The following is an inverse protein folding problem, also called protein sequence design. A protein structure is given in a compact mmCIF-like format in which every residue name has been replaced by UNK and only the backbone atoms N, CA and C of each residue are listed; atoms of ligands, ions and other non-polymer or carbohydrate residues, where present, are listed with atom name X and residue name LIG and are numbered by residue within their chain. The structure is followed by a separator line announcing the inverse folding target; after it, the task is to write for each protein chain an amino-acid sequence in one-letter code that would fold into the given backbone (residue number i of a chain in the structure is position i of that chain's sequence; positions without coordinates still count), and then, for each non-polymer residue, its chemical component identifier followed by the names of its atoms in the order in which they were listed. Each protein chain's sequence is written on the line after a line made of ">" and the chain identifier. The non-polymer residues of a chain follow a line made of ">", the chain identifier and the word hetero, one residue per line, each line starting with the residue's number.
data_IF_930426075978
#
_entry.id   IF_930426075978
#
_cell.length_a   1.000
_cell.length_b   1.000
_cell.length_c   1.000
_cell.angle_alpha   90.00
_cell.angle_beta   90.00
_cell.angle_gamma   90.00
#
_symmetry.space_group_name_H-M   'P 1'
#
loop_
_entity.id
_entity.type
_entity.pdbx_description
1 polymer ?
#
# COMPACT_ATOMS: atom_id res chain seq x y z
N UNK A 1 -46.96 69.42 -52.04
CA UNK A 1 -46.25 69.18 -51.14
C UNK A 1 -45.79 67.92 -50.94
N UNK A 2 -44.87 67.13 -50.47
CA UNK A 2 -44.12 65.99 -50.10
C UNK A 2 -44.16 64.71 -51.52
N UNK A 3 -43.03 64.51 -51.06
CA UNK A 3 -42.34 63.38 -52.32
C UNK A 3 -42.21 62.08 -52.20
N UNK A 4 -43.15 61.54 -53.68
CA UNK A 4 -43.01 59.93 -53.76
C UNK A 4 -41.29 59.58 -53.83
N UNK A 5 -41.16 58.90 -52.80
CA UNK A 5 -39.67 57.78 -53.44
C UNK A 5 -40.21 56.39 -53.28
N UNK A 6 -40.25 55.53 -54.00
CA UNK A 6 -40.03 54.18 -53.75
C UNK A 6 -38.68 53.46 -53.14
N UNK A 7 -38.86 52.19 -52.87
CA UNK A 7 -37.60 51.77 -52.72
C UNK A 7 -38.42 50.22 -53.26
N UNK A 8 -37.12 49.62 -54.22
CA UNK A 8 -37.31 47.96 -54.96
C UNK A 8 -37.43 47.03 -54.02
N UNK A 9 -38.29 46.12 -54.69
CA UNK A 9 -38.37 44.63 -54.53
C UNK A 9 -36.71 44.04 -54.77
N UNK A 10 -36.69 42.82 -53.96
CA UNK A 10 -35.54 42.23 -54.47
C UNK A 10 -34.12 43.07 -53.13
N UNK A 11 -33.83 42.60 -51.83
CA UNK A 11 -32.46 42.01 -51.64
C UNK A 11 -33.12 40.80 -50.14
N UNK A 12 -32.61 39.46 -50.20
CA UNK A 12 -31.97 39.47 -49.15
C UNK A 12 -32.18 38.61 -47.79
N UNK A 13 -33.56 37.66 -48.53
CA UNK A 13 -34.27 36.75 -47.41
C UNK A 13 -32.46 36.18 -46.94
N UNK A 14 -31.81 36.33 -47.37
CA UNK A 14 -30.04 35.57 -46.86
C UNK A 14 -29.95 35.67 -45.67
N UNK A 15 -30.34 36.62 -44.74
CA UNK A 15 -29.53 37.53 -43.34
C UNK A 15 -30.53 36.94 -42.22
N UNK A 16 -31.13 36.56 -41.92
CA UNK A 16 -32.46 35.81 -41.14
C UNK A 16 -31.51 34.06 -40.80
N UNK A 17 -31.46 33.64 -41.69
CA UNK A 17 -31.43 32.04 -41.73
C UNK A 17 -29.08 31.85 -41.19
N UNK A 18 -28.62 32.84 -40.49
CA UNK A 18 -27.35 33.19 -40.08
C UNK A 18 -27.49 33.39 -38.69
N UNK A 19 -28.74 33.24 -38.34
CA UNK A 19 -28.06 33.47 -36.37
C UNK A 19 -28.64 32.25 -35.42
N UNK A 20 -29.87 31.43 -36.66
CA UNK A 20 -30.01 30.17 -35.97
C UNK A 20 -29.17 29.18 -36.06
N UNK A 21 -28.20 28.98 -37.53
CA UNK A 21 -27.38 27.92 -37.59
C UNK A 21 -26.26 28.08 -36.64
N UNK A 22 -25.90 29.11 -36.01
CA UNK A 22 -24.49 29.27 -35.45
C UNK A 22 -24.42 28.64 -33.81
N UNK A 23 -25.75 28.49 -33.12
CA UNK A 23 -26.21 27.62 -31.86
C UNK A 23 -26.03 26.18 -31.55
N UNK A 24 -25.75 25.58 -32.96
CA UNK A 24 -25.89 24.30 -32.71
C UNK A 24 -24.54 23.27 -32.89
N UNK A 25 -23.53 24.09 -33.08
CA UNK A 25 -22.30 23.61 -33.54
C UNK A 25 -21.30 23.20 -32.24
N UNK A 26 -21.79 23.69 -31.21
CA UNK A 26 -20.68 24.29 -29.96
C UNK A 26 -21.64 22.76 -28.78
N UNK A 27 -21.68 21.40 -29.66
CA UNK A 27 -21.82 19.99 -28.99
C UNK A 27 -21.00 18.76 -29.20
N UNK A 28 -19.90 19.62 -29.45
CA UNK A 28 -18.20 19.24 -29.43
C UNK A 28 -18.10 18.54 -27.98
N UNK A 29 -18.57 17.41 -27.84
CA UNK A 29 -17.63 16.36 -26.86
C UNK A 29 -17.21 16.76 -25.75
N UNK A 30 -18.18 16.94 -24.86
CA UNK A 30 -18.08 16.66 -23.33
C UNK A 30 -17.69 15.19 -23.42
N UNK A 31 -16.63 14.47 -23.46
CA UNK A 31 -16.62 13.11 -23.64
C UNK A 31 -16.63 13.08 -21.79
N UNK A 32 -17.28 12.42 -21.22
CA UNK A 32 -17.56 11.84 -20.54
C UNK A 32 -16.56 11.42 -19.63
N UNK A 33 -15.98 11.93 -18.34
CA UNK A 33 -14.88 11.24 -17.86
C UNK A 33 -15.48 9.27 -18.23
N UNK A 34 -14.54 8.75 -18.87
CA UNK A 34 -14.47 7.51 -18.93
C UNK A 34 -14.44 6.66 -17.67
N UNK A 35 -15.41 6.04 -16.88
CA UNK A 35 -15.18 5.25 -15.97
C UNK A 35 -14.24 4.53 -15.47
N UNK A 36 -13.08 5.02 -14.90
CA UNK A 36 -12.09 4.67 -14.12
C UNK A 36 -12.50 3.15 -14.03
N UNK A 37 -11.20 2.49 -14.77
CA UNK A 37 -11.48 0.85 -14.59
C UNK A 37 -11.66 0.21 -12.92
N UNK A 38 -12.80 -0.09 -12.20
CA UNK A 38 -12.49 -0.72 -11.02
C UNK A 38 -12.74 -2.39 -11.55
N UNK A 39 -11.67 -2.81 -10.61
CA UNK A 39 -11.32 -3.98 -10.54
C UNK A 39 -11.07 -4.72 -8.80
N UNK A 40 -10.67 -5.76 -8.86
CA UNK A 40 -10.40 -6.14 -7.31
C UNK A 40 -8.69 -6.08 -7.15
N UNK A 41 -8.23 -5.95 -6.32
CA UNK A 41 -7.19 -5.82 -5.39
C UNK A 41 -6.91 -6.60 -4.33
N UNK A 42 -6.16 -6.89 -3.74
CA UNK A 42 -6.15 -7.90 -2.75
C UNK A 42 -5.25 -7.34 -1.41
N UNK A 43 -6.00 -7.23 -0.25
CA UNK A 43 -4.96 -6.81 0.42
C UNK A 43 -4.96 -7.35 2.19
N UNK A 44 -3.88 -7.74 3.06
CA UNK A 44 -3.94 -7.93 4.07
C UNK A 44 -3.19 -7.03 5.36
N UNK A 45 -3.76 -6.83 6.38
CA UNK A 45 -3.41 -5.79 7.37
C UNK A 45 -2.47 -6.48 8.79
N UNK A 46 -1.47 -5.56 9.01
CA UNK A 46 -0.58 -6.57 10.04
C UNK A 46 -0.35 -5.37 11.21
N UNK A 47 -0.23 -5.87 12.56
CA UNK A 47 0.00 -4.63 13.64
C UNK A 47 1.40 -5.20 14.16
N UNK A 48 2.38 -4.45 13.75
CA UNK A 48 4.15 -4.53 14.01
C UNK A 48 4.19 -3.25 15.26
N UNK A 49 2.96 -2.37 15.63
CA UNK A 49 3.35 -1.38 16.69
C UNK A 49 3.41 -2.25 18.20
N UNK A 50 4.44 -2.25 18.59
CA UNK A 50 4.66 -2.67 20.17
C UNK A 50 4.19 -1.91 21.19
N UNK A 51 3.52 -2.63 21.99
CA UNK A 51 2.57 -1.81 23.01
C UNK A 51 1.43 -1.13 22.37
N UNK A 52 0.62 -1.64 21.19
CA UNK A 52 -0.20 -1.18 20.79
C UNK A 52 -1.56 -2.44 21.23
N UNK A 53 -2.71 -2.21 21.86
CA UNK A 53 -3.87 -2.54 22.12
C UNK A 53 -4.62 -3.37 20.41
N UNK A 54 -5.17 -4.16 20.38
CA UNK A 54 -5.96 -4.64 19.13
C UNK A 54 -6.73 -3.82 18.47
N UNK A 55 -6.10 -4.25 17.06
CA UNK A 55 -6.33 -2.94 16.30
C UNK A 55 -7.91 -3.63 15.66
N UNK A 56 -8.46 -2.75 15.15
CA UNK A 56 -9.83 -3.13 14.05
C UNK A 56 -8.97 -2.27 12.93
N UNK A 57 -9.19 -2.68 11.50
CA UNK A 57 -8.96 -2.14 10.15
C UNK A 57 -10.01 -1.84 9.32
N UNK A 58 -10.14 -0.28 9.30
CA UNK A 58 -11.17 0.77 8.47
C UNK A 58 -10.87 0.81 6.95
N UNK A 59 -11.60 0.68 5.96
CA UNK A 59 -11.83 1.30 4.43
C UNK A 59 -12.39 2.13 4.51
N UNK A 60 -12.03 3.51 3.53
CA UNK A 60 -13.36 4.76 3.43
C UNK A 60 -13.80 4.57 4.73
N UNK A 61 -13.60 4.33 5.84
CA UNK A 61 -14.29 5.15 6.73
C UNK A 61 -14.93 4.10 7.54
N UNK A 62 -15.30 2.80 7.11
CA UNK A 62 -15.70 1.57 7.48
C UNK A 62 -14.99 0.60 7.97
N UNK A 63 -15.79 0.06 9.15
CA UNK A 63 -14.47 -0.85 9.26
C UNK A 63 -14.81 -1.88 8.63
N UNK A 64 -13.62 -2.80 8.31
CA UNK A 64 -13.78 -3.95 7.57
C UNK A 64 -13.48 -5.31 8.18
N UNK A 65 -14.54 -6.04 8.07
CA UNK A 65 -14.47 -7.38 8.78
C UNK A 65 -14.78 -7.05 10.05
N UNK A 66 -14.67 -8.34 11.14
CA UNK A 66 -15.41 -8.82 12.16
C UNK A 66 -13.75 -8.72 13.38
N UNK A 67 -12.65 -8.81 12.30
CA UNK A 67 -11.33 -9.59 12.81
C UNK A 67 -10.56 -8.55 13.65
N UNK A 68 -9.96 -8.50 14.86
CA UNK A 68 -8.68 -7.83 15.50
C UNK A 68 -7.44 -8.23 15.53
N UNK A 69 -6.35 -7.45 15.05
CA UNK A 69 -5.10 -7.95 15.10
C UNK A 69 -4.36 -7.25 15.93
N UNK A 70 -3.99 -8.41 17.31
CA UNK A 70 -3.32 -8.04 18.23
C UNK A 70 -1.76 -7.77 17.32
N UNK A 71 -0.69 -6.94 18.56
CA UNK A 71 0.91 -6.91 18.30
C UNK A 71 1.38 -8.31 17.81
N UNK A 72 2.31 -8.66 16.38
CA UNK A 72 2.73 -9.73 15.56
C UNK A 72 1.71 -10.56 15.33
N UNK A 73 0.40 -10.37 15.37
CA UNK A 73 -0.69 -10.66 14.61
C UNK A 73 -1.13 -10.02 12.84
N UNK A 74 -1.50 -10.85 12.58
CA UNK A 74 -1.86 -10.38 10.34
C UNK A 74 -3.28 -10.58 10.51
N UNK A 75 -4.00 -10.24 9.55
CA UNK A 75 -5.40 -10.94 8.82
C UNK A 75 -5.16 -11.80 7.86
N UNK A 76 -5.99 -12.27 7.64
CA UNK A 76 -6.27 -12.97 6.35
C UNK A 76 -6.11 -12.26 4.62
N UNK A 77 -5.48 -12.39 3.79
CA UNK A 77 -5.92 -11.90 2.98
C UNK A 77 -7.33 -11.29 2.03
N UNK A 78 -7.71 -10.56 1.69
CA UNK A 78 -9.07 -10.17 1.36
C UNK A 78 -8.81 -9.63 0.42
N UNK A 79 -10.17 -9.68 -0.75
CA UNK A 79 -10.22 -9.04 -1.81
C UNK A 79 -10.82 -7.27 -1.14
N UNK A 80 -10.31 -6.56 -2.26
CA UNK A 80 -11.09 -4.96 -1.78
C UNK A 80 -10.98 -4.12 -3.42
N UNK A 81 -11.75 -3.25 -3.55
CA UNK A 81 -12.07 -2.31 -4.72
C UNK A 81 -10.96 -1.91 -4.60
N UNK A 82 -10.08 -1.96 -5.94
CA UNK A 82 -9.08 -1.24 -6.84
C UNK A 82 -9.54 0.68 -6.45
N UNK A 83 -8.23 0.83 -6.91
CA UNK A 83 -8.08 2.60 -7.09
C UNK A 83 -7.89 3.31 -5.14
N UNK A 84 -8.07 4.51 -5.37
CA UNK A 84 -7.94 5.00 -4.08
C UNK A 84 -8.66 4.94 -3.07
N UNK A 85 -8.07 4.28 -2.05
CA UNK A 85 -8.76 4.00 -0.85
C UNK A 85 -8.18 4.31 0.27
N UNK A 86 -8.83 5.25 1.49
CA UNK A 86 -8.39 5.47 2.68
C UNK A 86 -8.25 3.92 3.78
N UNK A 87 -6.92 3.96 4.01
CA UNK A 87 -6.84 2.69 5.02
C UNK A 87 -6.45 2.85 6.24
N UNK A 88 -7.30 2.91 7.64
CA UNK A 88 -6.97 3.18 9.05
C UNK A 88 -7.05 1.98 9.92
N UNK A 89 -6.06 1.65 10.79
CA UNK A 89 -5.89 1.01 12.01
C UNK A 89 -6.93 1.51 13.42
N UNK A 90 -7.71 0.98 13.71
CA UNK A 90 -8.23 1.79 15.12
C UNK A 90 -8.09 1.27 16.63
N UNK A 91 -8.39 1.25 17.30
CA UNK A 91 -8.44 0.91 18.51
C UNK A 91 -9.75 0.45 18.81
N UNK A 92 -10.13 -1.03 19.02
CA UNK A 92 -11.29 -1.44 19.15
C UNK A 92 -11.68 -0.55 20.48
N UNK A 93 -11.16 -0.29 21.43
CA UNK A 93 -11.86 0.11 22.57
C UNK A 93 -12.01 1.44 22.57
N UNK A 94 -11.44 2.21 22.04
CA UNK A 94 -12.04 3.80 21.84
C UNK A 94 -12.24 4.13 20.17
N UNK A 95 -12.73 3.45 20.15
CA UNK A 95 -13.11 3.19 18.06
C UNK A 95 -12.86 4.61 17.29
N UNK A 96 -11.54 4.94 18.16
CA UNK A 96 -10.58 6.29 17.44
C UNK A 96 -9.46 5.67 16.87
N UNK A 97 -9.31 6.57 15.28
CA UNK A 97 -8.48 6.23 14.38
C UNK A 97 -6.69 6.23 14.92
N UNK A 98 -6.14 5.18 15.17
CA UNK A 98 -4.79 5.16 15.78
C UNK A 98 -3.76 5.36 14.52
N UNK A 99 -3.74 5.31 13.60
CA UNK A 99 -3.37 5.69 12.45
C UNK A 99 -3.95 5.79 10.84
N UNK A 100 -3.72 6.06 9.77
CA UNK A 100 -4.22 5.89 8.71
C UNK A 100 -3.32 6.22 7.70
N UNK A 101 -3.67 5.73 6.08
CA UNK A 101 -3.36 6.59 4.89
C UNK A 101 -4.15 6.53 4.06
N UNK A 102 -3.52 7.45 2.54
CA UNK A 102 -4.97 7.09 1.39
C UNK A 102 -3.26 6.13 0.40
N UNK A 103 -3.51 4.78 -0.02
CA UNK A 103 -3.16 4.61 -0.87
C UNK A 103 -3.95 4.20 -2.20
N UNK A 104 -3.26 4.23 -3.19
CA UNK A 104 -3.95 3.68 -4.59
C UNK A 104 -3.32 2.42 -5.33
N UNK A 105 -4.56 1.42 -4.97
CA UNK A 105 -4.82 -0.01 -5.05
C UNK A 105 -4.66 -0.19 -7.05
N UNK A 106 -4.10 -0.96 -7.36
CA UNK A 106 -3.71 -1.37 -9.05
C UNK A 106 -4.85 -2.19 -8.79
N UNK A 107 -5.19 -2.46 -9.85
CA UNK A 107 -6.18 -3.66 -10.19
C UNK A 107 -5.39 -4.85 -10.10
N UNK A 108 -5.85 -6.24 -9.94
CA UNK A 108 -4.82 -7.50 -9.70
C UNK A 108 -4.24 -7.10 -8.55
N UNK A 109 -3.85 -6.09 -7.82
CA UNK A 109 -2.23 -5.92 -6.96
C UNK A 109 -2.45 -6.25 -5.50
N UNK A 110 -1.52 -6.86 -4.94
CA UNK A 110 -1.69 -7.42 -3.88
C UNK A 110 -0.64 -6.54 -2.83
N UNK A 111 -0.83 -6.65 -1.58
CA UNK A 111 -0.82 -5.33 -0.96
C UNK A 111 -0.91 -5.93 0.74
N UNK A 112 0.40 -5.50 1.86
CA UNK A 112 -0.05 -5.83 2.93
C UNK A 112 0.19 -4.30 3.58
N UNK A 113 -0.20 -4.24 4.65
CA UNK A 113 -0.75 -2.68 5.31
C UNK A 113 0.20 -2.81 6.46
N UNK A 114 0.80 -2.28 7.07
CA UNK A 114 1.54 -2.11 8.31
C UNK A 114 1.21 -1.28 9.30
N UNK A 115 0.52 -1.57 10.67
CA UNK A 115 0.81 -0.55 11.57
C UNK A 115 2.02 -0.75 12.09
N UNK A 116 2.57 0.38 12.59
CA UNK A 116 4.11 0.73 13.50
C UNK A 116 4.33 1.55 14.25
N UNK A 117 5.10 1.81 14.73
CA UNK A 117 5.31 2.89 16.11
C UNK A 117 6.80 3.64 15.38
N UNK A 118 6.94 5.10 15.05
CA UNK A 118 7.49 5.54 14.40
C UNK A 118 8.70 5.87 15.81
N UNK A 119 9.83 6.64 15.25
CA UNK A 119 10.75 6.75 16.38
C UNK A 119 10.30 7.65 17.55
N UNK A 120 9.13 8.41 17.57
CA UNK A 120 8.64 9.55 18.53
C UNK A 120 7.68 8.50 19.59
N UNK A 121 7.57 6.97 18.77
CA UNK A 121 6.70 6.40 19.81
C UNK A 121 4.75 6.46 19.37
N UNK A 122 4.92 7.42 17.80
CA UNK A 122 3.74 7.78 17.54
C UNK A 122 3.51 6.60 16.57
N UNK A 123 1.75 6.53 16.82
CA UNK A 123 0.93 5.47 15.40
C UNK A 123 1.38 5.43 14.36
N UNK A 124 2.16 4.89 13.17
CA UNK A 124 2.19 5.48 11.53
C UNK A 124 1.97 3.93 10.44
N UNK A 125 1.16 4.13 9.60
CA UNK A 125 0.85 2.97 8.75
C UNK A 125 2.22 3.20 7.36
N UNK A 126 2.45 1.72 7.63
CA UNK A 126 3.32 1.54 5.83
C UNK A 126 2.23 0.93 4.83
N UNK A 127 2.13 1.23 3.67
CA UNK A 127 1.57 0.12 2.68
C UNK A 127 2.52 -0.18 1.84
N UNK A 128 2.44 -1.38 1.44
CA UNK A 128 3.67 -2.08 0.78
C UNK A 128 2.79 -2.56 -0.60
N UNK A 129 3.26 -2.79 -1.90
CA UNK A 129 3.06 -3.63 -2.72
C UNK A 129 3.54 -4.95 -2.88
N UNK A 130 2.85 -6.03 -2.91
CA UNK A 130 3.66 -7.60 -2.88
C UNK A 130 4.10 -7.97 -4.40
N UNK A 131 4.90 -7.92 -4.44
CA UNK A 131 5.58 -8.96 -6.05
C UNK A 131 4.94 -10.17 -5.65
N UNK A 132 3.91 -10.64 -6.60
CA UNK A 132 3.71 -12.48 -5.78
C UNK A 132 4.15 -13.20 -7.08
N UNK A 133 5.04 -12.63 -7.48
CA UNK A 133 5.00 -13.10 -9.15
C UNK A 133 5.87 -14.76 -8.40
N UNK A 134 6.17 -16.02 -9.24
CA UNK A 134 6.74 -17.45 -8.86
C UNK A 134 8.41 -16.91 -8.55
N UNK A 135 9.04 -17.34 -7.82
CA UNK A 135 10.22 -17.94 -7.31
C UNK A 135 10.91 -18.59 -8.45
N UNK A 136 12.69 -18.69 -8.47
CA UNK A 136 13.13 -18.82 -9.74
C UNK A 136 13.16 -20.44 -9.35
N UNK A 137 13.20 -21.62 -10.54
CA UNK A 137 12.94 -22.76 -10.13
C UNK A 137 14.12 -23.53 -8.97
N UNK A 138 13.49 -23.81 -7.89
CA UNK A 138 14.04 -24.35 -6.76
C UNK A 138 14.44 -23.37 -5.60
N UNK A 139 14.08 -22.35 -6.23
CA UNK A 139 14.74 -21.17 -5.01
C UNK A 139 13.16 -20.83 -4.17
N UNK A 140 13.40 -19.91 -3.16
CA UNK A 140 12.48 -19.34 -2.49
C UNK A 140 12.35 -17.84 -2.29
N UNK A 141 11.52 -16.95 -2.39
CA UNK A 141 11.35 -15.59 -2.37
C UNK A 141 11.05 -15.05 -1.21
N UNK A 142 12.51 -14.12 -0.55
CA UNK A 142 11.96 -13.49 1.10
C UNK A 142 12.16 -12.20 0.95
N UNK A 143 11.58 -11.56 1.27
CA UNK A 143 11.94 -9.68 1.72
C UNK A 143 11.81 -9.08 3.34
N UNK A 144 12.37 -8.49 3.90
CA UNK A 144 12.92 -8.03 5.33
C UNK A 144 12.06 -6.38 5.21
N UNK A 145 11.53 -6.11 6.34
CA UNK A 145 10.90 -4.97 6.67
C UNK A 145 11.62 -4.26 8.08
N UNK A 146 11.84 -2.71 8.34
CA UNK A 146 12.18 -2.85 9.94
C UNK A 146 11.19 -1.98 10.11
N UNK A 147 10.43 -2.20 11.58
CA UNK A 147 9.93 -1.92 12.01
C UNK A 147 9.93 -1.31 13.35
N UNK A 148 11.41 -1.23 13.94
CA UNK A 148 11.52 -0.99 15.06
C UNK A 148 11.52 0.15 15.70
N UNK A 149 10.63 0.92 16.03
CA UNK A 149 11.34 2.57 16.32
C UNK A 149 12.24 2.59 17.11
N UNK A 150 12.24 1.64 17.81
CA UNK A 150 13.36 1.77 19.26
C UNK A 150 14.87 1.94 18.25
N UNK A 151 14.80 1.75 17.31
CA UNK A 151 16.43 1.70 16.76
C UNK A 151 16.38 2.63 15.09
N UNK A 152 16.90 4.29 16.08
CA UNK A 152 17.28 4.72 14.06
C UNK A 152 18.09 4.59 13.19
N UNK A 153 18.52 3.77 13.48
CA UNK A 153 19.86 2.97 12.70
C UNK A 153 18.90 1.92 11.46
N UNK A 154 19.91 2.18 10.59
CA UNK A 154 19.54 0.77 9.52
C UNK A 154 20.05 -0.48 10.21
N UNK A 155 19.32 -1.98 9.78
CA UNK A 155 20.04 -2.82 10.53
C UNK A 155 20.11 -3.67 8.54
N UNK A 156 21.06 -4.89 9.17
CA UNK A 156 22.10 -5.65 8.50
C UNK A 156 21.26 -7.00 8.44
N UNK A 157 21.30 -7.75 7.23
CA UNK A 157 20.54 -8.76 7.20
C UNK A 157 21.52 -9.98 6.60
N UNK A 158 22.23 -11.18 7.16
CA UNK A 158 22.94 -12.12 6.50
C UNK A 158 22.68 -13.28 6.81
N UNK A 159 22.87 -13.93 5.55
CA UNK A 159 22.49 -15.65 5.91
C UNK A 159 22.76 -16.36 6.98
N UNK A 160 22.81 -16.74 7.76
CA UNK A 160 23.21 -17.53 8.61
C UNK A 160 24.65 -18.58 8.07
N UNK A 161 25.85 -18.14 8.64
CA UNK A 161 27.53 -19.13 7.85
C UNK A 161 27.42 -18.33 6.78
N UNK A 162 26.55 -17.59 6.09
CA UNK A 162 27.15 -17.10 4.92
C UNK A 162 27.33 -15.24 4.34
N UNK A 163 26.93 -14.81 3.33
CA UNK A 163 27.25 -13.62 2.92
C UNK A 163 25.87 -12.65 3.29
N UNK A 164 26.39 -11.56 3.41
CA UNK A 164 25.43 -10.28 3.86
C UNK A 164 24.23 -10.63 2.32
N UNK A 165 22.94 -10.32 2.91
CA UNK A 165 22.18 -9.63 1.77
C UNK A 165 21.57 -8.84 1.69
N UNK A 166 21.62 -8.03 2.96
CA UNK A 166 21.04 -6.75 3.28
C UNK A 166 22.39 -5.91 4.08
N UNK A 167 22.92 -4.76 3.35
CA UNK A 167 23.67 -4.12 4.18
C UNK A 167 23.40 -3.17 5.07
N UNK A 168 22.34 -2.86 4.72
CA UNK A 168 21.70 -1.66 5.69
C UNK A 168 20.10 -1.83 4.69
N UNK A 169 19.42 -1.96 5.60
CA UNK A 169 17.99 -1.64 5.93
C UNK A 169 17.13 -0.59 7.10
N UNK A 170 17.08 0.37 6.08
CA UNK A 170 16.41 1.86 6.70
C UNK A 170 14.77 1.41 7.15
N UNK A 171 14.76 2.35 8.69
CA UNK A 171 13.93 2.07 9.44
C UNK A 171 12.48 2.50 8.36
N UNK A 172 11.43 1.91 9.11
CA UNK A 172 10.24 2.12 8.16
C UNK A 172 10.23 2.09 6.91
N UNK A 173 11.05 0.77 5.77
CA UNK A 173 11.38 0.50 4.64
C UNK A 173 11.18 -0.96 4.75
N UNK A 174 10.94 -1.42 3.70
CA UNK A 174 11.05 -2.62 2.97
C UNK A 174 12.19 -2.72 2.11
N UNK A 175 12.81 -3.97 2.14
CA UNK A 175 14.06 -4.40 1.26
C UNK A 175 13.02 -4.92 -0.16
N UNK A 176 13.78 -4.85 -1.25
CA UNK A 176 13.55 -6.04 -2.37
C UNK A 176 13.21 -7.25 -2.01
N UNK A 177 12.87 -8.23 -2.72
CA UNK A 177 12.47 -10.06 -2.83
C UNK A 177 14.11 -10.10 -3.19
N UNK A 178 14.37 -10.78 -2.34
CA UNK A 178 15.63 -11.65 -2.41
C UNK A 178 15.65 -13.34 -2.94
N UNK A 179 15.68 -13.87 -4.05
CA UNK A 179 15.92 -15.55 -4.16
C UNK A 179 16.99 -16.29 -3.58
N UNK A 180 16.41 -17.29 -2.45
CA UNK A 180 17.31 -17.75 -1.67
C UNK A 180 16.89 -19.60 -1.86
N UNK A 181 18.12 -20.15 -1.30
CA UNK A 181 17.91 -21.55 -0.94
C UNK A 181 16.93 -21.95 -0.06
N UNK A 182 16.20 -23.39 -0.31
CA UNK A 182 15.46 -23.98 0.88
C UNK A 182 16.05 -24.28 2.02
N UNK A 183 15.61 -23.97 3.24
CA UNK A 183 16.58 -24.25 4.71
C UNK A 183 17.34 -22.91 4.91
N UNK A 184 17.33 -22.37 4.15
CA UNK A 184 18.32 -20.88 4.75
C UNK A 184 17.30 -20.17 5.81
N UNK A 185 18.72 -20.07 6.84
CA UNK A 185 18.59 -18.87 7.83
C UNK A 185 18.65 -17.50 7.77
N UNK A 186 18.47 -16.46 8.62
CA UNK A 186 18.97 -15.18 8.67
C UNK A 186 19.38 -14.60 9.77
N UNK A 187 20.13 -14.33 9.96
CA UNK A 187 20.72 -13.07 11.53
C UNK A 187 20.05 -11.83 10.88
N UNK A 188 19.63 -11.14 11.71
CA UNK A 188 19.18 -9.41 11.75
C UNK A 188 20.42 -8.86 12.98
N UNK A 189 21.08 -7.99 12.49
CA UNK A 189 21.77 -6.61 13.86
C UNK A 189 21.58 -5.71 13.17
N UNK A 190 22.30 -5.04 14.41
CA UNK A 190 21.57 -3.18 14.00
C UNK A 190 22.89 -2.74 15.16
N UNK A 191 23.14 -1.76 14.56
CA UNK A 191 24.50 -0.96 15.96
C UNK A 191 22.96 -0.88 17.20
N UNK A 192 24.19 -0.91 18.38
CA UNK A 192 23.27 -1.68 19.37
C UNK A 192 22.29 -2.87 20.37
N UNK A 193 21.78 -3.60 19.18
CA UNK A 193 21.49 -4.75 19.33
C UNK A 193 22.26 -6.02 19.66
N UNK A 194 21.89 -6.17 20.85
CA UNK A 194 22.60 -7.09 21.90
C UNK A 194 22.29 -8.75 21.60
N UNK A 195 20.78 -8.92 21.06
CA UNK A 195 20.44 -10.11 20.92
C UNK A 195 19.85 -10.09 19.53
N UNK A 196 20.81 -10.54 18.52
CA UNK A 196 20.64 -10.86 16.91
C UNK A 196 19.68 -12.02 16.77
N UNK A 197 18.71 -12.32 16.57
CA UNK A 197 17.75 -13.17 16.13
C UNK A 197 18.47 -13.97 15.05
N UNK A 198 18.47 -15.45 15.47
CA UNK A 198 18.14 -15.96 14.09
C UNK A 198 16.97 -16.52 13.71
N UNK A 199 16.75 -16.21 12.47
CA UNK A 199 15.27 -16.09 11.54
C UNK A 199 15.17 -17.38 11.03
N UNK A 200 14.73 -18.71 11.62
CA UNK A 200 14.40 -19.97 11.01
C UNK A 200 13.35 -20.02 10.53
N UNK A 201 12.60 -19.79 9.51
CA UNK A 201 11.41 -19.88 9.04
C UNK A 201 11.19 -21.18 8.31
N UNK A 202 11.94 -22.43 8.35
CA UNK A 202 12.00 -23.96 7.35
C UNK A 202 11.81 -23.34 6.07
N UNK A 203 12.45 -22.24 5.40
CA UNK A 203 12.28 -22.07 4.22
C UNK A 203 12.05 -22.97 2.93
N UNK A 204 10.85 -23.26 2.28
CA UNK A 204 10.61 -24.06 1.24
C UNK A 204 10.72 -23.56 0.05
N UNK A 205 11.36 -24.09 -1.14
CA UNK A 205 11.10 -23.99 -2.48
C UNK A 205 9.77 -23.74 -2.81
N UNK A 206 9.67 -22.65 -3.96
CA UNK A 206 8.43 -22.03 -4.47
C UNK A 206 7.61 -21.13 -3.31
N UNK A 207 8.22 -20.98 -2.36
CA UNK A 207 7.30 -20.09 -1.44
C UNK A 207 8.28 -18.48 -1.50
N UNK A 208 7.01 -17.68 -1.37
CA UNK A 208 7.46 -16.08 -0.78
C UNK A 208 7.25 -15.90 0.55
N UNK A 209 8.21 -15.62 1.22
CA UNK A 209 8.13 -14.53 2.70
C UNK A 209 8.38 -13.65 2.62
N UNK A 210 7.67 -12.55 3.54
CA UNK A 210 7.89 -11.29 4.30
C UNK A 210 8.27 -11.84 6.03
N UNK A 211 9.20 -11.24 6.21
CA UNK A 211 9.89 -10.89 7.42
C UNK A 211 10.01 -9.25 7.86
N UNK A 212 8.95 -8.85 8.76
CA UNK A 212 8.91 -8.05 9.74
C UNK A 212 9.69 -7.97 10.63
N UNK A 213 10.65 -7.02 11.10
CA UNK A 213 11.65 -6.88 12.37
C UNK A 213 11.03 -5.67 13.55
N UNK A 214 10.23 -6.07 14.36
CA UNK A 214 10.18 -5.20 15.27
C UNK A 214 10.95 -5.34 17.05
N UNK A 215 10.16 -4.81 17.82
CA UNK A 215 11.28 -4.25 19.20
C UNK A 215 10.59 -3.88 20.21
N UNK A 216 10.86 -4.17 21.43
CA UNK A 216 10.24 -3.15 22.81
C UNK A 216 11.66 -2.59 23.07
N UNK A 217 12.84 -2.78 23.15
CA UNK A 217 13.76 -1.66 23.26
C UNK A 217 14.80 -1.70 21.76
N UNK A 218 15.66 -0.62 22.25
CA UNK A 218 16.27 -0.18 21.49
C UNK A 218 18.41 -1.77 21.22
N UNK A 219 17.98 -2.17 22.35
CA UNK A 219 18.74 -3.23 22.07
C UNK A 219 18.12 -4.92 21.40
N UNK A 220 16.69 -5.06 21.15
CA UNK A 220 16.38 -6.14 20.94
C UNK A 220 15.65 -5.71 19.23
N UNK A 221 16.24 -7.04 18.27
CA UNK A 221 15.37 -7.16 17.13
C UNK A 221 14.70 -8.46 17.24
N UNK A 222 12.82 -8.29 17.05
CA UNK A 222 12.60 -9.68 17.12
C UNK A 222 11.26 -9.75 15.46
N UNK A 223 12.01 -10.88 14.72
CA UNK A 223 11.16 -11.20 13.62
C UNK A 223 10.18 -11.83 13.80
N UNK A 224 8.81 -11.37 12.40
CA UNK A 224 7.77 -11.65 12.70
C UNK A 224 7.55 -11.96 10.95
N UNK A 225 6.47 -13.37 10.69
CA UNK A 225 6.34 -12.92 9.18
C UNK A 225 5.69 -14.07 8.87
N UNK A 226 5.33 -14.02 7.50
CA UNK A 226 4.15 -14.56 6.40
C UNK A 226 4.63 -15.02 5.34
N UNK A 227 4.04 -16.31 4.75
CA UNK A 227 3.83 -16.27 3.63
C UNK A 227 2.99 -16.43 2.76
N UNK A 228 3.24 -15.43 1.57
CA UNK A 228 2.27 -15.12 0.79
C UNK A 228 2.43 -16.78 -0.58
N UNK A 229 1.21 -16.97 -1.30
CA UNK A 229 1.23 -18.15 -1.77
C UNK A 229 0.45 -17.05 -2.93
#
# INVERSE_FOLDING_TARGET
>A
MEKKFSYPKSINLALTIICIGLATILSSCLKAPKPIPVGEAKLRYINAAFGSAAQAFYINGKRFGSGLVNYGQMSASFPVVSGTQSLAFADEASSQPTAGINGELEINGNYSIFLYKNLDGKAEVLGIGDNLTAPDAGKAKIRFIHLNGFLNNSIAIKVTGGAELISALPFANSSTYYQVDPGAKFIASGTGVTSNPEIDLGILAGKIYTVWLSGSDSTELKAYSFTAN
#
